data_IF_900136223271
#
_entry.id   IF_900136223271
#
_cell.length_a   1.000
_cell.length_b   1.000
_cell.length_c   1.000
_cell.angle_alpha   90.00
_cell.angle_beta   90.00
_cell.angle_gamma   90.00
#
_symmetry.space_group_name_H-M   'P 1'
#
loop_
_entity.id
_entity.type
_entity.pdbx_description
1 polymer ?
#
# COMPACT_ATOMS: atom_id res chain seq x y z
N UNK A 1 -0.60 12.33 20.17
CA UNK A 1 -1.51 11.12 19.56
C UNK A 1 -2.58 10.97 19.72
N UNK A 2 -3.47 10.70 18.92
CA UNK A 2 -4.86 10.71 19.05
C UNK A 2 -5.38 9.08 19.09
N UNK A 3 -5.98 8.48 19.63
CA UNK A 3 -6.54 6.76 19.73
C UNK A 3 -7.78 7.00 19.93
N UNK A 4 -8.59 6.25 19.58
CA UNK A 4 -10.07 6.08 18.86
C UNK A 4 -9.88 4.70 19.93
N UNK A 5 -11.24 4.80 20.60
CA UNK A 5 -11.93 3.32 20.98
C UNK A 5 -13.18 3.25 20.22
N UNK A 6 -12.67 2.18 19.35
CA UNK A 6 -13.85 1.65 18.61
C UNK A 6 -15.37 1.61 19.80
N UNK A 7 -14.97 0.57 20.68
CA UNK A 7 -15.75 0.10 21.36
C UNK A 7 -16.97 1.12 22.05
N UNK A 8 -16.44 2.04 22.68
CA UNK A 8 -17.11 3.07 23.09
C UNK A 8 -17.20 4.36 22.45
N UNK A 9 -16.97 4.09 21.11
CA UNK A 9 -17.14 5.17 20.08
C UNK A 9 -16.37 6.42 20.05
N UNK A 10 -15.67 6.96 21.15
CA UNK A 10 -14.63 8.24 21.39
C UNK A 10 -13.42 8.10 21.08
N UNK A 11 -13.08 9.35 20.92
CA UNK A 11 -11.31 9.28 21.06
C UNK A 11 -10.84 9.40 22.35
N UNK A 12 -9.73 8.61 23.11
CA UNK A 12 -8.91 9.30 24.33
C UNK A 12 -8.17 10.67 23.94
N UNK A 13 -8.22 11.14 25.55
CA UNK A 13 -7.89 12.81 25.58
C UNK A 13 -6.47 11.86 25.08
N UNK A 14 -5.66 13.25 24.41
CA UNK A 14 -4.66 13.49 23.56
C UNK A 14 -3.66 13.04 24.02
N UNK A 15 -2.70 12.35 24.40
CA UNK A 15 -1.37 12.09 25.26
C UNK A 15 -0.48 12.85 24.56
N UNK A 16 0.38 13.58 25.10
CA UNK A 16 1.39 14.03 24.32
C UNK A 16 2.34 12.83 24.80
N UNK A 17 2.99 11.97 23.46
CA UNK A 17 3.93 11.02 23.41
C UNK A 17 5.01 11.68 23.55
N UNK A 18 5.58 12.81 24.04
CA UNK A 18 6.97 13.62 24.18
C UNK A 18 6.94 14.07 22.62
N UNK A 19 7.66 15.29 22.57
CA UNK A 19 7.96 15.67 21.28
C UNK A 19 9.18 14.62 20.76
N UNK A 20 8.99 14.21 19.61
CA UNK A 20 9.87 12.84 18.71
C UNK A 20 10.46 13.81 17.17
N UNK A 21 11.00 13.03 17.15
CA UNK A 21 11.57 13.67 15.58
C UNK A 21 12.16 15.14 15.77
N UNK A 22 13.69 14.89 16.36
CA UNK A 22 14.75 15.07 15.79
C UNK A 22 15.73 14.60 14.84
N UNK A 23 14.30 14.41 14.14
CA UNK A 23 14.45 14.53 12.93
C UNK A 23 15.02 15.15 11.58
N UNK A 24 16.16 15.34 10.89
CA UNK A 24 16.49 16.24 9.87
C UNK A 24 15.66 15.95 8.01
N UNK A 25 15.09 14.60 8.70
CA UNK A 25 14.03 14.09 7.07
C UNK A 25 12.88 14.58 7.58
N UNK A 26 12.01 13.97 6.17
CA UNK A 26 10.42 14.52 6.40
C UNK A 26 10.11 13.01 6.63
N UNK A 27 9.29 12.86 7.84
CA UNK A 27 8.37 12.13 8.29
C UNK A 27 6.87 11.97 7.95
N UNK A 28 6.74 11.68 7.00
CA UNK A 28 5.28 11.78 6.17
C UNK A 28 3.97 11.10 7.39
N UNK A 29 4.87 9.97 7.69
CA UNK A 29 2.93 9.17 8.16
C UNK A 29 3.85 8.36 9.44
N UNK A 30 2.98 8.22 10.76
CA UNK A 30 3.33 7.63 11.56
C UNK A 30 2.19 6.55 11.67
N UNK A 31 2.11 5.41 11.74
CA UNK A 31 1.05 4.43 11.81
C UNK A 31 1.02 3.20 12.53
N UNK A 32 0.18 3.01 13.28
CA UNK A 32 0.13 1.90 14.29
C UNK A 32 -1.03 1.02 14.55
N UNK A 33 -1.03 -0.11 13.92
CA UNK A 33 -2.23 -0.85 14.27
C UNK A 33 -1.61 -1.86 15.77
N UNK A 34 -3.05 -1.32 16.28
CA UNK A 34 -2.79 -1.90 18.00
C UNK A 34 -3.24 -3.06 18.13
N UNK A 35 -4.23 -4.09 17.14
CA UNK A 35 -4.66 -5.51 16.71
C UNK A 35 -3.32 -6.17 16.49
N UNK A 36 -2.57 -6.20 15.44
CA UNK A 36 -1.25 -7.15 14.86
C UNK A 36 -0.01 -6.13 16.00
N UNK A 37 -0.15 -5.52 16.34
CA UNK A 37 0.82 -4.56 17.31
C UNK A 37 1.98 -4.58 15.94
N UNK A 38 2.01 -3.76 15.36
CA UNK A 38 2.65 -3.64 14.37
C UNK A 38 2.76 -1.77 13.59
N UNK A 39 3.65 -0.97 13.19
CA UNK A 39 3.70 0.48 13.10
C UNK A 39 4.53 0.20 11.74
N UNK A 40 3.74 1.74 11.19
CA UNK A 40 4.71 1.79 9.89
C UNK A 40 5.03 3.40 9.83
N UNK A 41 6.52 3.61 9.69
CA UNK A 41 6.88 4.80 9.73
C UNK A 41 7.51 4.77 8.35
N UNK A 42 6.83 6.09 7.37
CA UNK A 42 7.25 6.52 5.99
C UNK A 42 7.54 8.19 6.20
N UNK A 43 9.10 7.72 5.70
CA UNK A 43 10.00 9.21 5.57
C UNK A 43 11.00 9.05 4.54
N UNK A 44 11.36 9.71 4.34
CA UNK A 44 12.38 10.81 2.70
C UNK A 44 13.65 9.99 3.41
N UNK A 45 14.20 9.80 4.50
CA UNK A 45 15.67 9.71 5.11
C UNK A 45 16.48 8.71 4.26
N UNK A 46 17.54 8.92 3.62
CA UNK A 46 18.65 8.11 3.06
C UNK A 46 17.81 8.10 1.74
N UNK A 47 16.89 8.49 1.13
CA UNK A 47 16.12 7.99 0.00
C UNK A 47 16.68 9.11 -0.88
N UNK A 48 16.66 8.72 -2.57
CA UNK A 48 17.01 9.27 -3.40
C UNK A 48 16.05 10.55 -3.56
N UNK A 49 15.63 11.60 -4.42
CA UNK A 49 14.88 12.56 -4.49
C UNK A 49 13.07 11.69 -4.94
N UNK A 50 12.18 12.29 -4.79
CA UNK A 50 10.89 12.21 -5.06
C UNK A 50 10.79 10.64 -4.67
N UNK A 51 11.31 9.92 -3.50
CA UNK A 51 11.05 8.58 -2.96
C UNK A 51 11.02 8.23 -1.71
N UNK A 52 10.24 7.37 -1.06
CA UNK A 52 9.89 7.62 0.74
C UNK A 52 10.30 6.30 0.64
N UNK A 53 11.29 5.73 1.93
CA UNK A 53 10.94 4.66 2.15
C UNK A 53 9.84 4.59 3.50
N UNK A 54 9.47 3.14 3.56
CA UNK A 54 8.18 2.53 4.70
C UNK A 54 9.15 1.63 5.44
N UNK A 55 9.21 2.18 6.65
CA UNK A 55 9.78 1.39 8.04
C UNK A 55 8.90 0.63 8.32
N UNK A 56 9.10 -0.81 8.67
CA UNK A 56 7.91 -1.32 9.46
C UNK A 56 8.57 -1.71 11.12
N UNK A 57 7.71 -1.61 12.19
CA UNK A 57 8.37 -1.61 13.12
C UNK A 57 7.27 -2.53 14.33
N UNK A 58 7.72 -2.93 14.84
CA UNK A 58 6.77 -2.84 16.31
C UNK A 58 6.85 -2.09 17.48
N UNK A 59 5.77 -1.53 17.84
CA UNK A 59 5.39 -0.56 19.01
C UNK A 59 5.76 -1.03 20.22
N UNK A 60 6.41 -0.10 21.38
CA UNK A 60 6.45 -0.21 22.74
C UNK A 60 5.29 0.04 23.53
N UNK A 61 4.65 -0.73 24.34
CA UNK A 61 3.50 -0.56 25.10
C UNK A 61 3.91 0.33 25.98
N UNK A 62 4.53 0.41 26.18
CA UNK A 62 5.57 1.65 27.63
C UNK A 62 6.83 2.22 26.61
N UNK A 63 7.03 3.35 27.15
CA UNK A 63 8.51 4.14 26.66
C UNK A 63 9.69 2.66 27.75
N UNK A 64 10.25 2.90 26.73
CA UNK A 64 11.67 1.76 27.61
C UNK A 64 12.87 3.08 27.35
N UNK A 65 13.76 3.33 28.39
CA UNK A 65 14.73 3.97 27.87
C UNK A 65 15.90 2.84 28.25
N UNK A 66 16.82 3.51 27.35
CA UNK A 66 18.04 2.27 27.84
C UNK A 66 19.22 2.61 28.63
N UNK A 67 18.94 3.18 29.58
CA UNK A 67 19.70 3.14 30.62
C UNK A 67 20.00 2.00 30.81
N UNK A 68 19.54 0.57 30.51
CA UNK A 68 20.27 -0.42 31.25
C UNK A 68 21.07 -1.34 29.55
N UNK A 69 21.11 -0.65 28.64
CA UNK A 69 21.75 -1.35 27.82
C UNK A 69 23.23 -1.10 27.28
N UNK A 70 23.72 -0.34 28.23
CA UNK A 70 25.02 0.78 27.93
C UNK A 70 25.83 0.88 26.96
N UNK A 71 24.79 1.88 26.15
CA UNK A 71 25.16 1.98 25.18
C UNK A 71 25.47 3.13 24.81
N UNK A 72 26.48 3.32 23.73
CA UNK A 72 27.48 5.00 23.61
C UNK A 72 26.60 5.96 22.95
N UNK A 73 27.09 7.07 23.28
CA UNK A 73 26.25 8.23 22.67
C UNK A 73 26.47 8.00 20.88
N UNK A 74 27.20 7.39 20.29
CA UNK A 74 27.11 6.86 18.72
C UNK A 74 26.35 5.57 18.45
N UNK A 75 26.36 4.78 19.40
CA UNK A 75 25.18 3.49 19.27
C UNK A 75 23.77 4.71 19.38
N UNK A 76 23.48 5.33 20.32
CA UNK A 76 22.11 6.10 20.56
C UNK A 76 21.93 6.98 19.30
N UNK A 77 22.87 7.46 18.42
CA UNK A 77 22.69 8.76 17.67
C UNK A 77 22.54 8.00 16.05
N UNK A 78 23.13 6.77 16.29
CA UNK A 78 22.54 5.69 14.59
C UNK A 78 21.35 4.83 14.87
N UNK A 79 20.75 4.55 16.00
CA UNK A 79 19.51 4.04 16.43
C UNK A 79 18.79 5.62 16.08
N UNK A 80 18.87 6.41 16.43
CA UNK A 80 18.01 7.46 16.62
C UNK A 80 17.65 7.80 15.29
N UNK A 81 18.89 7.90 14.18
CA UNK A 81 18.71 8.17 12.84
C UNK A 81 18.73 7.14 11.55
N UNK A 82 18.15 5.79 11.85
CA UNK A 82 17.65 4.82 11.76
C UNK A 82 18.85 4.19 10.82
N UNK A 83 20.07 4.55 10.56
CA UNK A 83 21.26 4.41 9.80
C UNK A 83 21.24 2.85 9.52
N UNK A 84 21.24 1.61 10.74
CA UNK A 84 21.18 0.45 10.41
C UNK A 84 19.85 -0.14 11.36
N UNK A 85 18.51 -0.64 10.43
CA UNK A 85 17.49 -0.87 11.14
C UNK A 85 18.06 -2.58 11.59
N UNK A 86 18.73 -2.92 10.92
CA UNK A 86 19.62 -4.66 11.45
C UNK A 86 20.03 -4.34 13.08
N UNK A 87 20.54 -2.83 13.60
CA UNK A 87 20.70 -3.08 15.23
C UNK A 87 20.04 -2.86 15.83
N UNK A 88 18.31 -2.74 15.40
CA UNK A 88 17.83 -2.71 16.38
C UNK A 88 16.90 -3.99 16.91
N UNK A 89 17.48 -4.95 15.61
CA UNK A 89 16.58 -6.19 15.85
C UNK A 89 16.68 -7.07 17.23
N UNK A 90 17.57 -6.58 17.58
CA UNK A 90 18.02 -7.42 19.42
C UNK A 90 17.04 -7.07 20.58
N UNK A 91 16.03 -6.17 19.95
CA UNK A 91 15.27 -5.40 21.14
C UNK A 91 13.99 -5.91 21.14
N UNK A 92 13.85 -7.44 20.24
CA UNK A 92 12.58 -7.65 20.64
C UNK A 92 12.39 -9.07 19.51
N UNK A 93 11.20 -9.67 19.54
CA UNK A 93 11.59 -10.94 18.48
C UNK A 93 11.03 -10.77 16.87
N UNK A 94 12.08 -10.68 16.40
CA UNK A 94 11.87 -10.25 14.60
C UNK A 94 11.01 -11.59 14.00
N UNK A 95 11.24 -12.46 14.11
CA UNK A 95 10.39 -13.92 13.52
C UNK A 95 9.08 -13.58 13.83
N UNK A 96 8.64 -13.85 15.02
CA UNK A 96 7.52 -13.59 15.70
C UNK A 96 6.91 -12.27 14.76
N UNK A 97 7.55 -10.81 14.77
CA UNK A 97 7.01 -9.80 13.96
C UNK A 97 6.56 -9.77 12.76
N UNK A 98 7.72 -10.68 11.71
CA UNK A 98 7.38 -11.00 10.02
C UNK A 98 6.09 -11.68 10.53
N UNK A 99 5.92 -12.46 11.21
CA UNK A 99 4.56 -13.59 11.01
C UNK A 99 3.43 -12.79 11.29
N UNK A 100 3.22 -11.87 12.37
CA UNK A 100 2.19 -11.20 12.38
C UNK A 100 2.18 -10.35 11.24
N UNK A 101 3.13 -9.75 10.29
CA UNK A 101 2.91 -8.73 9.25
C UNK A 101 2.42 -9.70 7.79
N UNK A 102 2.86 -10.80 8.04
CA UNK A 102 2.38 -11.91 7.10
C UNK A 102 1.04 -12.51 6.80
N UNK A 103 0.44 -12.40 8.31
CA UNK A 103 -0.76 -13.00 8.76
C UNK A 103 -1.77 -11.87 8.01
N UNK A 104 -1.79 -10.69 8.20
CA UNK A 104 -1.78 -9.20 8.30
C UNK A 104 -2.45 -9.02 6.58
N UNK A 105 -1.05 -9.19 6.22
CA UNK A 105 -1.07 -9.30 4.72
C UNK A 105 -2.21 -10.21 3.73
N UNK A 106 -1.95 -11.17 4.46
CA UNK A 106 -3.16 -12.66 4.02
C UNK A 106 -4.32 -12.13 4.01
N UNK A 107 -4.96 -11.71 5.49
CA UNK A 107 -5.94 -11.09 6.04
C UNK A 107 -6.51 -10.23 4.80
N UNK A 108 -5.63 -9.21 4.36
CA UNK A 108 -6.23 -8.24 4.13
C UNK A 108 -5.94 -8.46 1.82
N UNK A 109 -5.26 -9.52 1.46
CA UNK A 109 -5.54 -9.39 0.52
C UNK A 109 -6.61 -10.57 0.07
N UNK A 110 -7.04 -11.55 1.36
CA UNK A 110 -8.43 -12.25 1.40
C UNK A 110 -9.70 -11.21 1.42
N UNK A 111 -9.57 -9.81 2.31
CA UNK A 111 -10.78 -9.09 1.99
C UNK A 111 -10.67 -8.50 0.71
N UNK A 112 -9.78 -8.15 -0.31
CA UNK A 112 -9.52 -7.51 -1.34
C UNK A 112 -10.00 -7.95 -2.37
N UNK A 113 -10.17 -9.15 -2.14
CA UNK A 113 -10.27 -10.74 -3.22
C UNK A 113 -12.43 -9.83 -3.51
N UNK A 114 -13.23 -9.50 -2.66
CA UNK A 114 -14.35 -9.23 -3.13
C UNK A 114 -14.83 -7.93 -3.46
N UNK A 115 -14.43 -6.98 -3.82
CA UNK A 115 -14.86 -5.72 -4.73
C UNK A 115 -14.03 -5.77 -6.11
N UNK A 116 -14.68 -5.67 -6.83
CA UNK A 116 -14.71 -5.17 -7.77
C UNK A 116 -13.89 -3.76 -8.19
N UNK A 117 -12.88 -3.19 -8.57
CA UNK A 117 -12.60 -1.96 -9.07
C UNK A 117 -13.52 -0.76 -8.95
N UNK A 118 -13.96 -0.40 -8.15
CA UNK A 118 -14.78 0.88 -7.91
C UNK A 118 -15.01 1.85 -9.60
N UNK A 119 -16.16 1.92 -10.18
CA UNK A 119 -16.39 2.86 -11.32
C UNK A 119 -16.90 3.88 -10.43
N UNK A 120 -16.12 5.19 -10.66
CA UNK A 120 -16.74 6.60 -10.87
C UNK A 120 -17.46 7.18 -11.49
N UNK A 121 -18.69 7.30 -11.44
CA UNK A 121 -19.93 7.68 -12.42
C UNK A 121 -19.96 8.97 -12.05
N UNK A 122 -20.28 9.83 -11.39
CA UNK A 122 -20.57 10.89 -11.38
C UNK A 122 -20.55 11.04 -9.51
N UNK A 123 -20.70 12.48 -8.84
CA UNK A 123 -20.05 12.95 -7.41
C UNK A 123 -20.99 12.49 -6.71
N UNK A 124 -22.26 11.46 -6.70
CA UNK A 124 -23.29 11.31 -6.60
C UNK A 124 -23.62 9.63 -6.74
N UNK A 125 -22.86 9.05 -7.85
CA UNK A 125 -22.53 7.23 -8.14
C UNK A 125 -21.67 7.47 -8.07
N UNK A 126 -20.77 5.97 -7.64
CA UNK A 126 -20.04 5.16 -7.48
C UNK A 126 -20.21 3.36 -7.28
N UNK A 127 -19.94 3.33 -9.24
CA UNK A 127 -20.40 1.74 -9.23
C UNK A 127 -19.50 0.81 -8.69
N UNK A 128 -20.04 -0.33 -8.30
CA UNK A 128 -19.38 -1.67 -7.61
C UNK A 128 -19.70 -2.74 -8.23
N UNK A 129 -20.90 -2.70 -8.92
CA UNK A 129 -21.64 -4.08 -9.72
C UNK A 129 -22.21 -3.49 -10.67
N UNK A 130 -22.72 -4.39 -11.98
CA UNK A 130 -23.38 -3.64 -13.38
C UNK A 130 -25.08 -2.86 -12.89
N UNK A 131 -25.37 -3.51 -11.72
CA UNK A 131 -27.14 -3.21 -10.77
C UNK A 131 -27.38 -2.25 -10.24
N UNK A 132 -25.98 -1.13 -9.77
CA UNK A 132 -25.78 0.03 -9.34
C UNK A 132 -26.08 0.88 -10.53
N UNK A 133 -25.97 0.73 -11.57
CA UNK A 133 -26.26 1.52 -12.25
C UNK A 133 -27.64 1.62 -13.21
N UNK A 134 -28.16 2.68 -13.10
CA UNK A 134 -29.68 2.72 -13.65
C UNK A 134 -30.25 2.52 -15.25
N UNK A 135 -29.34 2.54 -16.13
CA UNK A 135 -29.33 1.99 -17.67
C UNK A 135 -28.94 0.44 -18.00
N UNK A 136 -29.86 0.01 -18.84
CA UNK A 136 -29.55 -1.07 -19.31
C UNK A 136 -28.88 -1.04 -19.86
N UNK A 137 -28.04 -0.17 -20.58
CA UNK A 137 -26.75 0.07 -21.78
C UNK A 137 -25.65 0.47 -20.77
N UNK A 138 -25.82 1.47 -19.70
CA UNK A 138 -24.35 1.03 -18.67
C UNK A 138 -24.11 -0.08 -18.11
N UNK A 139 -25.45 -1.15 -17.83
CA UNK A 139 -25.16 -2.24 -17.04
C UNK A 139 -24.28 -3.04 -17.79
N UNK A 140 -24.22 -3.08 -19.76
CA UNK A 140 -23.89 -3.94 -20.52
C UNK A 140 -22.55 -3.22 -20.61
N UNK A 141 -22.55 -1.87 -20.99
CA UNK A 141 -20.63 -1.22 -20.96
C UNK A 141 -20.31 -1.82 -19.61
N UNK A 142 -20.60 -1.74 -18.80
CA UNK A 142 -20.52 -2.03 -16.92
C UNK A 142 -19.41 -3.20 -17.02
N UNK A 143 -20.36 -4.27 -17.76
CA UNK A 143 -19.75 -5.70 -18.08
C UNK A 143 -18.38 -5.77 -18.48
N UNK A 144 -18.34 -4.71 -19.91
CA UNK A 144 -17.33 -4.92 -21.04
C UNK A 144 -15.98 -4.14 -19.94
N UNK A 145 -16.02 -3.16 -19.00
CA UNK A 145 -15.56 -2.56 -18.46
C UNK A 145 -15.00 -3.24 -17.58
N UNK A 146 -15.74 -4.19 -16.50
CA UNK A 146 -15.00 -5.30 -15.57
C UNK A 146 -14.24 -5.93 -16.66
N UNK A 147 -14.34 -6.65 -17.51
CA UNK A 147 -13.43 -7.68 -18.01
C UNK A 147 -12.18 -6.96 -18.67
N UNK A 148 -11.91 -5.92 -19.02
CA UNK A 148 -11.14 -5.18 -19.55
C UNK A 148 -10.06 -5.16 -18.10
N UNK A 149 -10.63 -4.46 -17.37
CA UNK A 149 -10.28 -4.03 -15.74
C UNK A 149 -9.46 -5.84 -15.77
N UNK A 150 -10.27 -6.61 -15.68
CA UNK A 150 -9.23 -7.88 -14.93
C UNK A 150 -8.43 -8.31 -16.10
N UNK A 151 -8.42 -8.21 -17.46
CA UNK A 151 -7.27 -8.33 -18.35
C UNK A 151 -6.21 -7.56 -18.31
N UNK A 152 -6.36 -6.23 -17.90
CA UNK A 152 -5.41 -5.04 -17.69
C UNK A 152 -4.55 -5.78 -16.04
N UNK A 153 -5.01 -5.97 -15.17
CA UNK A 153 -4.79 -6.47 -14.22
C UNK A 153 -3.53 -7.83 -14.49
N UNK A 154 -4.42 -8.94 -15.05
CA UNK A 154 -3.37 -9.90 -15.37
C UNK A 154 -2.49 -9.88 -16.60
N UNK A 155 -2.09 -8.99 -17.54
CA UNK A 155 -1.65 -8.31 -18.29
C UNK A 155 -0.30 -7.62 -17.48
N UNK A 156 -0.52 -7.00 -16.68
CA UNK A 156 0.35 -6.68 -15.86
C UNK A 156 0.93 -7.31 -14.40
N UNK A 157 0.28 -8.74 -14.21
CA UNK A 157 0.78 -9.23 -13.43
C UNK A 157 2.20 -10.25 -14.14
N UNK A 158 1.44 -10.49 -15.65
CA UNK A 158 2.39 -11.32 -16.82
C UNK A 158 3.36 -10.07 -17.19
N UNK A 159 3.33 -9.31 -17.19
CA UNK A 159 4.53 -7.91 -17.19
C UNK A 159 5.18 -8.18 -16.47
N UNK A 160 5.31 -7.96 -15.08
CA UNK A 160 6.23 -8.02 -14.04
C UNK A 160 7.29 -9.27 -14.31
N UNK A 161 5.99 -10.47 -14.09
CA UNK A 161 6.99 -12.01 -13.74
C UNK A 161 7.80 -11.70 -15.16
N UNK A 162 7.57 -11.37 -16.75
CA UNK A 162 8.37 -11.45 -17.82
C UNK A 162 9.94 -10.34 -17.29
N UNK A 163 9.22 -9.45 -17.23
CA UNK A 163 10.79 -7.93 -16.40
C UNK A 163 11.43 -9.41 -15.50
N UNK A 164 10.74 -9.57 -14.38
CA UNK A 164 11.85 -10.33 -13.54
C UNK A 164 12.55 -11.68 -14.05
N UNK A 165 12.01 -12.23 -15.16
CA UNK A 165 12.74 -13.13 -16.04
C UNK A 165 14.30 -12.41 -16.73
N UNK A 166 13.99 -11.44 -17.65
CA UNK A 166 14.76 -10.91 -18.04
C UNK A 166 15.71 -10.21 -17.56
N UNK A 167 15.65 -9.22 -16.21
CA UNK A 167 16.50 -9.43 -14.85
C UNK A 167 17.52 -9.95 -14.76
N UNK A 168 16.59 -11.31 -14.91
CA UNK A 168 17.49 -12.71 -14.37
C UNK A 168 18.38 -13.22 -15.71
N UNK A 169 17.90 -13.44 -16.65
CA UNK A 169 18.44 -13.55 -17.83
C UNK A 169 18.45 -12.74 -19.45
N UNK A 170 18.69 -11.92 -19.61
CA UNK A 170 18.74 -11.19 -20.72
C UNK A 170 18.65 -11.68 -21.77
N UNK A 171 17.56 -11.81 -23.13
CA UNK A 171 17.18 -12.75 -23.92
C UNK A 171 16.30 -11.86 -24.59
N UNK A 172 16.32 -11.79 -25.88
CA UNK A 172 15.65 -11.06 -27.08
C UNK A 172 13.93 -11.52 -27.13
N UNK A 173 14.08 -12.87 -26.63
CA UNK A 173 12.64 -13.10 -26.95
C UNK A 173 11.46 -12.74 -26.20
N UNK A 174 12.06 -12.28 -24.89
CA UNK A 174 11.35 -12.09 -23.51
C UNK A 174 11.34 -10.29 -23.16
N UNK A 175 12.16 -9.47 -24.65
CA UNK A 175 12.50 -8.37 -24.66
C UNK A 175 11.13 -8.06 -25.69
N UNK A 176 11.09 -9.06 -26.56
CA UNK A 176 10.31 -8.71 -27.42
C UNK A 176 8.49 -8.94 -26.77
N UNK A 177 8.32 -9.87 -25.91
CA UNK A 177 6.95 -10.60 -25.14
C UNK A 177 6.65 -9.12 -24.20
N UNK A 178 8.00 -8.46 -23.59
CA UNK A 178 7.70 -7.63 -22.59
C UNK A 178 7.22 -5.88 -23.34
N UNK A 179 7.68 -5.67 -24.54
CA UNK A 179 7.28 -4.61 -25.60
C UNK A 179 5.65 -4.95 -25.71
N UNK A 180 5.23 -6.15 -26.33
CA UNK A 180 4.10 -6.40 -26.31
C UNK A 180 2.96 -6.24 -25.59
N UNK A 181 3.19 -6.49 -24.48
CA UNK A 181 2.16 -6.45 -23.37
C UNK A 181 2.68 -5.35 -22.53
N UNK A 182 3.33 -4.25 -23.07
CA UNK A 182 3.74 -2.93 -22.84
C UNK A 182 2.37 -2.00 -23.28
N UNK A 183 2.55 -2.68 -25.07
CA UNK A 183 1.88 -2.30 -25.57
C UNK A 183 0.05 -3.08 -25.44
N UNK A 184 -0.03 -3.64 -24.90
CA UNK A 184 -1.51 -4.75 -24.95
C UNK A 184 -1.92 -3.37 -23.85
N UNK A 185 -0.71 -3.33 -22.67
CA UNK A 185 -1.67 -2.87 -21.72
C UNK A 185 -1.81 -1.29 -21.10
N UNK A 186 -1.19 -0.55 -22.23
CA UNK A 186 -1.44 0.86 -22.91
C UNK A 186 -2.79 0.90 -24.18
N UNK A 187 -3.08 -0.44 -24.55
CA UNK A 187 -4.54 -0.51 -25.52
C UNK A 187 -5.31 -0.55 -24.25
N UNK A 188 -5.40 -1.91 -23.11
CA UNK A 188 -6.45 -1.82 -22.41
C UNK A 188 -6.83 -0.51 -21.51
N UNK A 189 -5.84 0.04 -21.07
CA UNK A 189 -6.08 1.57 -20.17
C UNK A 189 -6.91 2.35 -21.35
N UNK A 190 -6.54 2.66 -22.54
CA UNK A 190 -7.34 3.72 -23.46
C UNK A 190 -8.51 2.75 -23.68
N UNK A 191 -8.80 1.68 -23.53
CA UNK A 191 -10.06 1.35 -23.71
C UNK A 191 -10.70 1.22 -22.62
N UNK A 192 -10.55 0.94 -21.38
CA UNK A 192 -10.72 1.16 -19.83
C UNK A 192 -11.96 2.37 -19.92
N UNK A 193 -10.66 3.49 -20.24
CA UNK A 193 -11.28 4.87 -19.92
C UNK A 193 -12.41 5.44 -21.04
N UNK A 194 -11.82 4.47 -22.31
CA UNK A 194 -13.49 4.77 -23.12
C UNK A 194 -14.92 4.06 -22.37
N UNK A 195 -14.67 3.09 -22.09
CA UNK A 195 -15.84 2.44 -21.63
C UNK A 195 -16.14 3.08 -20.39
N UNK A 196 -15.40 3.85 -20.13
CA UNK A 196 -16.08 4.30 -18.62
C UNK A 196 -16.19 6.25 -18.86
N UNK A 197 -16.22 6.49 -20.13
CA UNK A 197 -16.68 7.83 -20.27
C UNK A 197 -18.32 7.14 -21.52
N UNK A 198 -18.12 6.34 -21.71
CA UNK A 198 -19.41 6.00 -22.16
C UNK A 198 -20.63 5.32 -21.25
N UNK A 199 -19.87 4.71 -20.40
CA UNK A 199 -21.02 4.63 -18.78
C UNK A 199 -21.36 5.94 -18.19
N UNK A 200 -20.52 6.74 -18.08
CA UNK A 200 -20.91 8.53 -17.58
C UNK A 200 -22.11 8.75 -18.58
N UNK A 201 -21.41 8.95 -19.97
CA UNK A 201 -22.51 9.22 -20.98
C UNK A 201 -24.21 8.79 -20.80
N UNK A 202 -24.08 7.30 -20.60
CA UNK A 202 -25.28 6.46 -20.44
C UNK A 202 -26.08 6.73 -19.30
N UNK A 203 -25.47 7.08 -18.55
CA UNK A 203 -26.02 7.43 -16.80
C UNK A 203 -26.04 8.79 -16.62
N UNK A 204 -25.70 9.49 -17.69
CA UNK A 204 -26.05 10.79 -17.36
C UNK A 204 -27.07 11.73 -18.30
N UNK A 205 -27.33 11.14 -19.27
CA UNK A 205 -28.31 10.99 -19.99
C UNK A 205 -30.11 11.05 -19.07
#
# INVERSE_FOLDING_TARGET
MTTYDSDNATYYEPQNYGLPFNSTANDYLLAIDDVDTLGWLVSDRFQPKDSVCIYTFVPTASRVDFSADNLTPEQLNSYARLYAISDTWKFGNRMAAIRRRDALLERMSQKGQRRNEPLIVSDRLTAYKANDLKTTEGRSLYQQWQAVVQMEKETQDALEKLRQKYIARPDAQTAGKIKDAEHDLLQQRNDKELLAKKIRKAENQ
#
